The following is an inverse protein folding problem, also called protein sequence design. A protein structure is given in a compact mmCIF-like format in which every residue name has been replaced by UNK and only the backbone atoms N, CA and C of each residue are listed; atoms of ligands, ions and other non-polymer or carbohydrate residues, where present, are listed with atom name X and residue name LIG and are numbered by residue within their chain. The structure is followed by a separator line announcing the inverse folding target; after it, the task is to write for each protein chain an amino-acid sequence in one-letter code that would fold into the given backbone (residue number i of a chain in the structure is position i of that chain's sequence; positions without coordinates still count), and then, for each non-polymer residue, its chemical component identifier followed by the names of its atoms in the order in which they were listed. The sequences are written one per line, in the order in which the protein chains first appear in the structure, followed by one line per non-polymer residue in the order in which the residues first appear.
data_IF_180045996485
#
_entry.id   IF_180045996485
#
_cell.length_a   1.000
_cell.length_b   1.000
_cell.length_c   1.000
_cell.angle_alpha   90.00
_cell.angle_beta   90.00
_cell.angle_gamma   90.00
#
_symmetry.space_group_name_H-M   'P 1'
#
loop_
_entity.id
_entity.type
_entity.pdbx_description
1 polymer ?
#
# COMPACT_ATOMS: atom_id res chain seq x y z
N UNK A 1 -13.51 -5.83 7.55
CA UNK A 1 -13.23 -7.31 7.65
C UNK A 1 -12.64 -7.49 8.71
N UNK A 2 -13.06 -8.77 9.46
CA UNK A 2 -11.88 -9.47 10.50
C UNK A 2 -10.77 -9.94 9.66
N UNK A 3 -9.51 -9.19 9.84
CA UNK A 3 -8.44 -9.30 9.09
C UNK A 3 -7.86 -10.71 9.81
N UNK A 4 -7.43 -11.74 8.63
CA UNK A 4 -6.93 -13.19 9.11
C UNK A 4 -5.69 -13.03 9.01
N UNK A 5 -4.87 -12.90 9.86
CA UNK A 5 -3.31 -12.71 9.69
C UNK A 5 -2.60 -14.00 9.74
N UNK A 6 -3.69 -15.11 9.92
CA UNK A 6 -3.36 -16.59 9.88
C UNK A 6 -3.52 -17.13 8.34
N UNK A 7 -3.99 -16.66 7.91
CA UNK A 7 -4.53 -16.98 6.30
C UNK A 7 -3.74 -16.13 5.06
N UNK A 8 -3.78 -14.81 5.21
CA UNK A 8 -3.46 -13.56 4.34
C UNK A 8 -1.76 -13.73 4.49
N UNK A 9 -0.59 -13.90 3.94
CA UNK A 9 0.71 -13.85 3.57
C UNK A 9 0.75 -12.15 3.39
N UNK A 10 -0.18 -11.51 2.40
CA UNK A 10 -0.05 -9.74 2.38
C UNK A 10 -0.21 -9.36 3.37
N UNK A 11 -1.23 -9.64 3.87
CA UNK A 11 -1.57 -9.11 5.31
C UNK A 11 -0.67 -8.70 6.54
N UNK A 12 0.25 -10.15 6.90
CA UNK A 12 1.28 -10.47 7.15
C UNK A 12 2.56 -9.41 6.91
N UNK A 13 2.74 -9.14 5.32
CA UNK A 13 3.95 -8.00 5.23
C UNK A 13 3.65 -7.22 5.04
N UNK A 14 2.68 -6.79 4.95
CA UNK A 14 1.80 -4.85 5.49
C UNK A 14 2.28 -4.46 6.61
N UNK A 15 1.56 -6.09 7.68
CA UNK A 15 1.87 -5.47 9.08
C UNK A 15 3.75 -5.59 9.30
N UNK A 16 4.78 -6.17 8.62
CA UNK A 16 5.81 -6.53 9.31
C UNK A 16 6.97 -5.02 8.02
N UNK A 17 6.04 -4.60 7.33
CA UNK A 17 6.55 -3.52 6.18
C UNK A 17 6.18 -2.40 6.83
N UNK A 18 5.46 -2.05 7.84
CA UNK A 18 4.51 -1.09 8.80
C UNK A 18 5.94 -0.36 9.35
N UNK A 19 6.73 0.22 9.86
CA UNK A 19 7.90 0.58 10.12
C UNK A 19 7.40 1.42 11.33
N UNK A 20 6.28 1.98 11.09
CA UNK A 20 5.86 3.13 12.19
C UNK A 20 5.03 2.78 12.99
N UNK A 21 4.82 1.23 13.03
CA UNK A 21 4.21 0.59 13.88
C UNK A 21 4.94 -0.50 15.27
N UNK A 22 5.94 -0.63 14.26
CA UNK A 22 6.92 -1.41 14.77
C UNK A 22 7.75 -0.86 16.58
N UNK A 23 7.78 0.37 16.69
CA UNK A 23 7.85 0.87 17.79
C UNK A 23 7.14 0.44 18.90
N UNK A 24 5.71 0.60 18.43
CA UNK A 24 4.57 0.43 19.45
C UNK A 24 4.50 -1.02 19.61
N UNK A 25 4.36 -1.50 18.84
CA UNK A 25 4.32 -3.42 18.77
C UNK A 25 5.42 -3.78 19.43
N UNK A 26 6.85 -2.89 19.63
CA UNK A 26 7.46 -3.52 20.03
C UNK A 26 7.50 -3.65 22.15
N UNK A 27 7.24 -2.18 22.20
CA UNK A 27 6.71 -1.71 23.46
C UNK A 27 5.34 -2.04 24.15
N UNK A 28 4.25 -2.43 23.63
CA UNK A 28 3.25 -3.16 23.86
C UNK A 28 3.65 -4.75 24.03
N UNK A 29 4.21 -5.32 23.51
CA UNK A 29 4.86 -7.10 23.39
C UNK A 29 5.46 -7.23 24.93
N UNK A 30 6.86 -5.81 24.59
CA UNK A 30 7.35 -5.85 25.73
C UNK A 30 8.44 -6.89 26.70
N UNK A 31 8.63 -7.99 24.99
CA UNK A 31 9.57 -9.31 25.82
C UNK A 31 10.75 -8.74 25.01
N UNK A 32 11.86 -9.05 26.06
CA UNK A 32 13.33 -8.49 25.79
C UNK A 32 13.92 -9.59 25.02
N UNK A 33 14.36 -8.99 24.06
CA UNK A 33 15.74 -9.67 23.02
C UNK A 33 16.70 -8.94 23.26
N UNK A 34 17.41 -9.72 22.92
CA UNK A 34 19.09 -9.35 23.19
C UNK A 34 19.63 -8.65 21.76
N UNK A 35 20.43 -7.95 21.80
CA UNK A 35 21.09 -6.49 20.95
C UNK A 35 22.02 -6.72 20.69
N UNK A 36 21.96 -7.90 19.21
CA UNK A 36 23.52 -7.98 18.75
C UNK A 36 23.43 -7.29 17.18
N UNK A 37 24.56 -7.06 16.40
CA UNK A 37 24.76 -6.26 15.54
C UNK A 37 24.08 -5.30 14.74
N UNK A 38 23.54 -4.46 16.12
CA UNK A 38 22.02 -3.66 15.84
C UNK A 38 20.79 -3.66 15.93
N UNK A 39 20.49 -4.88 15.96
CA UNK A 39 19.53 -5.38 15.90
C UNK A 39 18.53 -6.13 17.17
N UNK A 40 17.39 -6.15 17.81
CA UNK A 40 17.11 -7.11 18.56
C UNK A 40 17.07 -8.65 18.27
N UNK A 41 17.89 -9.66 18.71
CA UNK A 41 17.48 -10.99 18.48
C UNK A 41 17.16 -12.23 19.29
N UNK A 42 15.90 -12.98 19.05
CA UNK A 42 15.25 -13.89 19.98
C UNK A 42 16.19 -15.60 19.69
N UNK A 43 15.96 -16.16 20.39
CA UNK A 43 16.27 -17.64 20.20
C UNK A 43 15.42 -18.31 20.01
N UNK A 44 14.83 -19.47 19.13
CA UNK A 44 14.22 -20.25 19.22
C UNK A 44 13.46 -20.73 20.82
N UNK A 45 14.34 -20.76 21.85
CA UNK A 45 14.31 -21.00 23.13
C UNK A 45 12.98 -20.12 23.87
N UNK A 46 13.53 -19.19 23.55
CA UNK A 46 12.62 -17.81 24.09
C UNK A 46 11.25 -17.80 23.03
N UNK A 47 11.29 -17.79 21.85
CA UNK A 47 9.99 -18.27 21.08
C UNK A 47 8.65 -19.03 21.59
N UNK A 48 9.43 -20.27 21.64
CA UNK A 48 8.68 -21.32 22.62
C UNK A 48 8.10 -21.04 24.04
N UNK A 49 8.71 -20.30 24.92
CA UNK A 49 8.41 -19.59 26.00
C UNK A 49 7.34 -18.91 25.52
N UNK A 50 7.92 -17.72 24.87
CA UNK A 50 6.73 -16.72 25.13
C UNK A 50 5.50 -17.41 24.19
N UNK A 51 5.38 -18.30 23.47
CA UNK A 51 4.04 -18.54 22.21
C UNK A 51 3.74 -20.05 23.43
N UNK A 52 4.24 -20.07 24.34
CA UNK A 52 3.76 -21.32 24.90
C UNK A 52 3.64 -22.13 24.18
N UNK A 53 4.53 -23.02 23.32
CA UNK A 53 4.50 -23.91 22.22
C UNK A 53 6.08 -24.98 22.05
N UNK A 54 5.79 -25.84 21.51
CA UNK A 54 6.92 -27.03 21.78
C UNK A 54 7.98 -26.74 20.45
N UNK A 55 8.81 -27.01 20.66
CA UNK A 55 9.93 -26.69 19.60
C UNK A 55 9.70 -27.04 17.94
N UNK A 56 9.01 -28.28 18.07
CA UNK A 56 8.51 -29.10 16.80
C UNK A 56 7.33 -28.22 16.11
N UNK A 57 6.83 -27.34 16.51
CA UNK A 57 5.67 -26.92 15.94
C UNK A 57 6.64 -25.09 15.27
N UNK A 58 7.29 -24.44 15.61
CA UNK A 58 8.36 -23.81 15.37
C UNK A 58 9.39 -24.40 13.97
N UNK A 59 9.49 -25.59 14.58
CA UNK A 59 10.42 -26.09 13.12
C UNK A 59 9.57 -26.28 11.53
N UNK A 60 8.21 -26.75 11.99
CA UNK A 60 7.64 -26.97 11.00
C UNK A 60 6.70 -25.71 10.47
N UNK A 61 6.92 -24.72 10.82
CA UNK A 61 6.55 -23.26 10.74
C UNK A 61 7.65 -22.74 9.79
N UNK A 62 8.83 -22.78 10.11
CA UNK A 62 10.41 -22.15 9.73
C UNK A 62 10.39 -22.87 7.98
N UNK A 63 10.13 -24.53 7.96
CA UNK A 63 10.12 -25.31 6.53
C UNK A 63 8.48 -24.75 5.93
N UNK A 64 7.38 -24.35 6.13
CA UNK A 64 6.78 -24.48 5.55
C UNK A 64 6.21 -22.67 4.74
N UNK A 65 7.20 -22.22 5.80
CA UNK A 65 7.32 -20.69 4.92
C UNK A 65 8.62 -20.02 5.49
N UNK A 66 9.14 -20.55 4.66
CA UNK A 66 11.02 -20.56 4.91
C UNK A 66 11.11 -19.30 4.10
N UNK A 67 10.79 -18.70 2.85
CA UNK A 67 11.10 -17.60 2.20
C UNK A 67 10.46 -16.06 3.37
N UNK A 68 9.48 -16.52 3.67
CA UNK A 68 8.75 -15.74 4.32
C UNK A 68 9.27 -15.32 6.18
N UNK A 69 9.72 -16.22 6.33
CA UNK A 69 11.10 -16.02 7.35
C UNK A 69 12.27 -15.66 6.84
N UNK A 70 12.67 -16.24 5.98
CA UNK A 70 13.82 -14.98 5.74
C UNK A 70 14.13 -13.81 5.54
N UNK A 71 12.62 -13.74 4.70
CA UNK A 71 12.35 -12.08 4.89
C UNK A 71 11.59 -11.37 5.88
N UNK A 72 11.52 -12.06 6.80
CA UNK A 72 10.96 -11.63 8.04
C UNK A 72 12.29 -11.27 9.43
N UNK A 73 13.01 -11.69 8.66
CA UNK A 73 14.24 -11.83 9.70
C UNK A 73 15.08 -13.23 10.57
N UNK A 74 14.63 -13.89 10.11
CA UNK A 74 14.70 -15.74 10.55
C UNK A 74 16.46 -15.58 10.04
N UNK A 75 17.31 -15.91 10.90
CA UNK A 75 18.88 -16.30 9.87
C UNK A 75 19.24 -17.29 11.05
N UNK A 76 20.37 -18.16 10.26
CA UNK A 76 21.17 -18.64 11.25
C UNK A 76 22.53 -18.85 11.23
N UNK A 77 23.15 -17.93 12.98
CA UNK A 77 24.40 -17.86 13.32
C UNK A 77 25.30 -19.20 13.44
N UNK A 78 26.68 -19.15 12.39
CA UNK A 78 27.23 -20.53 12.73
C UNK A 78 29.24 -19.28 12.59
N UNK A 79 29.92 -20.08 13.29
CA UNK A 79 31.54 -20.04 13.12
C UNK A 79 31.78 -18.66 14.11
N UNK A 80 32.29 -17.72 13.96
CA UNK A 80 32.26 -16.66 14.36
C UNK A 80 31.55 -15.44 15.31
N UNK A 81 30.43 -15.46 14.24
CA UNK A 81 29.20 -14.79 15.18
C UNK A 81 28.58 -15.44 16.37
N UNK A 82 28.55 -16.88 16.00
CA UNK A 82 27.99 -17.95 16.96
C UNK A 82 28.56 -17.72 18.19
N UNK A 83 29.87 -17.51 18.10
CA UNK A 83 30.60 -17.14 19.37
C UNK A 83 30.64 -16.10 20.23
N UNK A 84 30.32 -14.55 19.22
CA UNK A 84 30.14 -13.41 19.70
C UNK A 84 28.78 -13.49 20.60
N UNK A 85 27.54 -13.62 19.85
CA UNK A 85 26.26 -13.94 20.46
C UNK A 85 26.01 -14.41 21.63
N UNK A 86 27.05 -15.89 21.76
CA UNK A 86 27.41 -16.72 23.04
C UNK A 86 27.48 -16.05 23.98
N UNK A 87 28.77 -15.40 23.83
CA UNK A 87 29.39 -14.40 24.52
C UNK A 87 28.28 -13.17 25.36
N UNK A 88 27.82 -12.78 24.85
CA UNK A 88 26.75 -11.82 25.07
C UNK A 88 25.67 -12.56 25.60
N UNK A 89 25.10 -13.58 25.53
CA UNK A 89 24.02 -14.24 25.84
C UNK A 89 24.31 -14.63 27.77
N UNK A 90 25.77 -15.15 27.30
CA UNK A 90 26.78 -15.82 29.23
C UNK A 90 26.82 -13.99 30.01
N UNK A 91 27.03 -13.22 29.21
CA UNK A 91 26.85 -11.89 30.34
C UNK A 91 25.59 -11.62 30.97
N UNK A 92 23.88 -11.96 29.92
CA UNK A 92 22.58 -11.86 30.07
C UNK A 92 21.88 -12.15 30.81
N UNK A 93 22.09 -13.39 30.01
CA UNK A 93 20.98 -14.69 31.20
C UNK A 93 22.15 -15.57 30.90
N UNK A 94 22.50 -16.49 31.74
CA UNK A 94 23.27 -17.70 31.87
C UNK A 94 22.52 -18.98 31.97
N UNK A 95 21.09 -18.94 32.02
CA UNK A 95 20.20 -20.40 32.04
C UNK A 95 19.97 -20.35 30.65
N UNK A 96 19.63 -19.21 29.70
CA UNK A 96 19.75 -19.32 27.70
C UNK A 96 20.52 -19.39 27.88
N UNK A 97 21.84 -19.42 28.33
CA UNK A 97 23.48 -19.76 28.01
C UNK A 97 23.89 -21.03 28.01
N UNK A 98 23.27 -21.96 28.93
CA UNK A 98 23.58 -23.15 28.91
C UNK A 98 23.25 -24.15 28.15
N UNK A 99 21.83 -23.68 28.03
CA UNK A 99 21.10 -24.49 26.69
C UNK A 99 21.61 -24.08 25.30
N UNK A 100 22.62 -23.67 25.51
CA UNK A 100 22.93 -23.18 23.64
C UNK A 100 24.70 -23.32 23.74
N UNK A 101 25.36 -23.34 24.67
CA UNK A 101 27.06 -23.47 24.82
C UNK A 101 27.30 -24.37 23.80
N UNK A 102 26.77 -25.64 23.88
CA UNK A 102 27.52 -26.72 23.23
C UNK A 102 26.93 -26.40 21.49
N UNK A 103 25.95 -25.76 21.15
CA UNK A 103 25.45 -25.64 19.92
C UNK A 103 26.22 -25.22 19.09
N UNK A 104 26.71 -26.34 17.36
CA UNK A 104 27.29 -25.96 16.40
C UNK A 104 26.97 -24.77 15.40
N UNK A 105 25.41 -24.49 15.42
CA UNK A 105 24.90 -23.34 15.09
C UNK A 105 23.99 -22.89 16.06
N UNK A 106 22.73 -22.37 15.15
CA UNK A 106 21.83 -20.98 16.71
C UNK A 106 20.81 -20.56 15.59
N UNK A 107 19.71 -20.82 15.13
CA UNK A 107 18.47 -20.13 14.76
C UNK A 107 18.39 -18.61 15.85
N UNK A 108 18.26 -17.89 14.75
CA UNK A 108 17.70 -16.43 15.85
C UNK A 108 16.79 -15.77 15.18
N UNK A 109 16.30 -14.95 15.51
CA UNK A 109 14.63 -14.15 15.00
C UNK A 109 15.18 -13.02 15.16
N UNK A 110 14.35 -11.62 14.36
CA UNK A 110 14.14 -10.65 14.56
C UNK A 110 12.94 -10.52 14.99
N UNK A 111 12.53 -9.44 15.63
CA UNK A 111 11.19 -8.77 16.30
C UNK A 111 10.32 -8.59 15.25
N UNK A 112 10.28 -8.91 13.85
CA UNK A 112 9.32 -9.02 12.75
C UNK A 112 9.58 -10.26 12.65
N UNK A 113 10.10 -11.49 12.63
CA UNK A 113 10.15 -12.75 12.49
C UNK A 113 9.43 -13.26 14.10
N UNK A 114 9.85 -13.15 15.11
CA UNK A 114 8.83 -12.89 16.36
C UNK A 114 7.46 -13.02 16.31
N UNK A 115 7.31 -11.73 15.33
CA UNK A 115 5.46 -11.13 15.11
C UNK A 115 4.99 -12.45 13.93
N UNK A 116 5.98 -12.39 13.31
CA UNK A 116 5.37 -13.65 12.03
C UNK A 116 4.87 -15.17 12.64
N UNK A 117 6.06 -15.46 13.41
CA UNK A 117 5.53 -16.58 14.43
C UNK A 117 4.05 -16.65 15.37
N UNK A 118 4.17 -15.51 15.75
CA UNK A 118 3.05 -15.00 16.50
C UNK A 118 1.20 -14.96 15.58
N UNK A 119 1.59 -14.58 13.80
CA UNK A 119 0.60 -14.31 13.26
C UNK A 119 0.15 -15.58 12.31
N UNK A 120 1.56 -16.57 12.20
CA UNK A 120 0.97 -18.15 11.87
C UNK A 120 0.66 -19.04 12.62
N UNK A 121 0.51 -18.86 13.99
CA UNK A 121 0.63 -19.62 15.30
C UNK A 121 -1.27 -19.92 15.25
N UNK A 122 -1.91 -20.99 14.91
CA UNK A 122 -3.44 -20.84 15.10
C UNK A 122 -3.66 -21.35 16.37
N UNK A 123 -3.00 -22.69 16.92
CA UNK A 123 -2.79 -23.32 18.26
C UNK A 123 -3.02 -22.86 19.31
N UNK A 124 -1.82 -21.42 19.51
CA UNK A 124 -1.64 -20.44 20.53
C UNK A 124 -2.37 -19.55 21.39
N UNK A 125 -2.65 -19.58 22.23
CA UNK A 125 -3.29 -18.54 22.92
C UNK A 125 -2.79 -17.23 23.43
N UNK A 126 -1.34 -17.21 23.34
CA UNK A 126 -0.48 -16.32 23.25
C UNK A 126 -0.08 -15.84 21.87
N UNK A 127 -0.30 -16.58 21.15
CA UNK A 127 -0.18 -16.04 19.53
C UNK A 127 -1.44 -15.34 19.09
N UNK A 128 -2.77 -15.70 19.79
CA UNK A 128 -4.09 -15.23 19.58
C UNK A 128 -3.92 -13.89 20.60
N UNK A 129 -3.58 -13.63 21.12
CA UNK A 129 -3.47 -12.34 21.85
C UNK A 129 -2.62 -11.44 20.61
N UNK A 130 -1.35 -11.76 20.76
CA UNK A 130 -0.74 -11.19 20.00
C UNK A 130 -1.14 -10.70 18.90
N UNK A 131 -1.58 -11.42 17.90
CA UNK A 131 -2.77 -11.07 16.51
C UNK A 131 -3.77 -10.28 16.84
N UNK A 132 -4.12 -10.28 17.88
CA UNK A 132 -5.19 -9.37 18.70
C UNK A 132 -4.84 -7.94 18.58
N UNK A 133 -3.65 -7.96 19.54
CA UNK A 133 -2.79 -6.85 20.37
C UNK A 133 -2.23 -5.71 18.55
N UNK A 134 -1.74 -6.69 17.87
CA UNK A 134 -1.25 -6.10 16.78
C UNK A 134 -2.41 -5.61 15.86
N UNK A 135 -3.18 -5.83 15.58
CA UNK A 135 -4.23 -5.14 14.66
C UNK A 135 -4.60 -3.95 15.51
N UNK A 136 -4.82 -3.96 16.79
CA UNK A 136 -5.29 -2.53 17.91
C UNK A 136 -4.21 -2.11 17.10
N UNK A 137 -3.27 -2.22 17.88
CA UNK A 137 -2.16 -1.01 17.66
C UNK A 137 -2.18 -0.73 15.72
N UNK A 138 -1.95 -1.71 15.29
CA UNK A 138 -2.00 -0.92 13.91
C UNK A 138 -3.35 0.16 13.76
N UNK A 139 -3.92 -0.14 13.16
CA UNK A 139 -5.07 1.16 13.71
C UNK A 139 -5.17 2.08 13.99
N UNK A 140 -5.16 2.04 15.38
CA UNK A 140 -4.15 3.44 16.36
C UNK A 140 -3.62 3.91 16.40
N UNK A 141 -2.27 3.04 15.27
CA UNK A 141 -1.20 3.95 14.75
C UNK A 141 -1.40 4.62 13.72
N UNK A 142 -2.68 4.19 12.61
CA UNK A 142 -3.02 4.06 11.50
C UNK A 142 -3.73 5.52 11.72
N UNK A 143 -4.41 5.49 12.64
CA UNK A 143 -5.37 6.58 12.86
C UNK A 143 -4.77 8.30 13.64
N UNK A 144 -4.05 7.87 14.15
CA UNK A 144 -3.22 8.59 15.32
C UNK A 144 -2.42 9.41 14.26
N UNK A 145 -1.79 8.79 13.53
CA UNK A 145 -0.19 9.52 12.19
C UNK A 145 -1.55 9.96 11.04
N UNK A 146 -2.59 9.40 10.69
CA UNK A 146 -3.85 10.43 9.79
C UNK A 146 -4.29 11.27 10.25
N UNK A 147 -4.15 11.52 11.32
CA UNK A 147 -5.23 12.65 11.76
C UNK A 147 -6.45 12.34 11.98
N UNK A 148 -7.58 11.27 11.67
CA UNK A 148 -8.36 10.72 12.27
C UNK A 148 -9.10 10.83 10.45
N UNK A 149 -8.10 11.13 9.32
CA UNK A 149 -8.82 11.15 8.34
C UNK A 149 -8.44 10.22 7.26
N UNK A 150 -8.16 9.32 6.92
CA UNK A 150 -7.69 8.40 6.15
C UNK A 150 -8.41 8.62 4.32
N UNK A 151 -9.57 8.84 4.55
CA UNK A 151 -9.97 9.05 3.01
C UNK A 151 -8.98 9.83 1.89
N UNK A 152 -8.56 11.26 2.44
CA UNK A 152 -7.35 12.07 1.94
C UNK A 152 -5.73 11.31 1.82
N UNK A 153 -5.78 10.43 3.02
CA UNK A 153 -4.14 9.94 2.60
C UNK A 153 -3.33 10.21 1.60
N UNK A 154 -4.01 10.30 0.31
CA UNK A 154 -2.92 10.51 -0.68
C UNK A 154 -2.72 11.82 -1.15
N UNK A 155 -3.18 12.57 -0.42
CA UNK A 155 -2.55 14.49 -0.52
C UNK A 155 -1.38 14.47 0.37
N UNK A 156 -1.18 13.67 1.15
CA UNK A 156 -0.21 13.65 1.91
C UNK A 156 1.50 13.51 1.63
N UNK A 157 1.69 12.95 0.46
CA UNK A 157 2.18 12.47 -0.36
C UNK A 157 3.27 13.70 -1.23
N UNK A 158 4.10 13.82 -1.09
CA UNK A 158 4.52 15.45 -1.58
C UNK A 158 4.39 15.50 -3.19
N UNK A 159 4.77 14.21 -3.81
CA UNK A 159 4.31 14.42 -5.13
C UNK A 159 3.05 14.58 -5.62
N UNK A 160 2.03 14.80 -4.67
CA UNK A 160 0.78 15.07 -5.02
C UNK A 160 0.10 15.91 -5.57
N UNK A 161 0.56 17.55 -5.10
CA UNK A 161 0.29 18.57 -5.42
C UNK A 161 0.77 19.20 -6.98
N UNK A 162 1.95 18.67 -7.59
CA UNK A 162 2.09 18.63 -8.89
C UNK A 162 1.00 17.45 -9.72
N UNK A 163 1.00 16.62 -9.31
CA UNK A 163 0.30 15.51 -10.36
C UNK A 163 -1.20 16.03 -10.42
N UNK A 164 -1.65 16.63 -9.08
CA UNK A 164 -3.41 16.98 -9.23
C UNK A 164 -3.41 18.26 -9.78
N UNK A 165 -2.32 19.41 -9.92
CA UNK A 165 -2.65 20.42 -11.03
C UNK A 165 -2.06 20.02 -12.07
N UNK A 166 -1.46 18.55 -12.77
CA UNK A 166 -1.70 18.45 -14.14
C UNK A 166 -2.66 17.30 -14.76
N UNK A 167 -3.00 16.80 -14.02
CA UNK A 167 -4.67 16.38 -13.99
C UNK A 167 -5.29 17.43 -14.03
N UNK A 168 -5.64 18.14 -13.46
CA UNK A 168 -6.87 19.31 -13.86
C UNK A 168 -6.41 19.86 -15.03
N UNK A 169 -5.10 20.63 -15.95
CA UNK A 169 -4.92 20.72 -16.54
C UNK A 169 -5.72 19.63 -18.30
N UNK A 170 -4.85 18.24 -17.61
CA UNK A 170 -5.80 17.36 -18.76
C UNK A 170 -6.92 16.85 -18.78
N UNK A 171 -7.57 17.17 -17.90
CA UNK A 171 -9.23 17.13 -17.20
C UNK A 171 -9.71 18.08 -18.30
N UNK A 172 -9.03 19.65 -18.30
CA UNK A 172 -9.70 20.25 -18.56
C UNK A 172 -9.34 20.34 -20.86
N UNK A 173 -8.20 19.30 -20.90
CA UNK A 173 -8.08 19.30 -22.31
C UNK A 173 -9.04 18.08 -22.83
N UNK A 174 -9.36 17.14 -21.74
CA UNK A 174 -10.14 16.22 -22.36
C UNK A 174 -11.85 16.82 -22.41
N UNK A 175 -11.98 17.32 -21.79
CA UNK A 175 -13.41 18.17 -21.64
C UNK A 175 -13.74 19.01 -22.95
N UNK A 176 -12.69 19.83 -23.50
CA UNK A 176 -12.42 20.89 -24.19
C UNK A 176 -11.91 19.85 -25.66
N UNK A 177 -11.96 18.63 -25.52
CA UNK A 177 -11.95 18.18 -26.57
C UNK A 177 -13.32 17.53 -27.14
N UNK A 178 -13.82 16.48 -25.84
CA UNK A 178 -15.24 16.53 -26.03
C UNK A 178 -16.05 17.37 -26.26
N UNK A 179 -16.03 18.58 -26.30
CA UNK A 179 -16.96 20.10 -26.67
C UNK A 179 -16.40 20.37 -27.60
N UNK A 180 -15.51 19.97 -28.31
CA UNK A 180 -14.95 20.73 -29.89
C UNK A 180 -15.31 19.93 -31.00
N UNK A 181 -15.23 18.10 -30.46
CA UNK A 181 -15.13 17.18 -31.62
C UNK A 181 -16.36 16.69 -31.66
N UNK A 182 -17.13 16.21 -30.47
CA UNK A 182 -18.62 15.65 -30.28
C UNK A 182 -19.71 16.71 -30.06
N UNK A 183 -20.68 16.42 -31.17
CA UNK A 183 -22.51 16.85 -31.16
C UNK A 183 -22.68 16.94 -29.47
N UNK A 184 -23.59 18.36 -29.39
CA UNK A 184 -23.91 18.44 -28.27
C UNK A 184 -25.09 17.33 -28.10
N UNK A 185 -24.53 16.78 -26.31
CA UNK A 185 -25.28 15.61 -25.91
C UNK A 185 -24.91 15.64 -24.49
N UNK A 186 -26.03 15.92 -23.70
CA UNK A 186 -25.78 16.28 -22.08
C UNK A 186 -25.40 15.50 -21.68
N UNK A 187 -25.19 14.26 -21.80
CA UNK A 187 -24.85 12.89 -21.19
C UNK A 187 -23.06 12.37 -21.37
N UNK A 188 -22.71 13.28 -22.67
CA UNK A 188 -21.09 12.99 -22.96
C UNK A 188 -19.98 12.80 -22.46
N UNK A 189 -19.62 13.76 -21.18
CA UNK A 189 -19.20 14.07 -20.48
C UNK A 189 -18.73 12.68 -19.46
N UNK A 190 -20.17 12.13 -19.34
CA UNK A 190 -20.43 11.68 -17.88
C UNK A 190 -20.22 10.22 -18.65
N UNK A 191 -20.77 9.74 -19.65
CA UNK A 191 -20.18 8.11 -20.46
C UNK A 191 -18.93 8.40 -20.65
N UNK A 192 -18.36 9.00 -21.37
CA UNK A 192 -16.79 9.27 -21.63
C UNK A 192 -15.93 8.73 -20.18
N UNK A 193 -16.13 10.01 -19.40
CA UNK A 193 -15.45 9.48 -18.52
C UNK A 193 -15.31 8.16 -17.86
N UNK A 194 -16.40 8.11 -17.39
CA UNK A 194 -16.92 6.50 -16.97
C UNK A 194 -16.50 4.95 -17.52
N UNK A 195 -16.28 5.57 -18.75
CA UNK A 195 -15.67 4.33 -19.85
C UNK A 195 -13.92 4.98 -19.48
N UNK A 196 -13.15 5.62 -19.06
CA UNK A 196 -12.02 5.82 -19.07
C UNK A 196 -11.74 5.30 -18.04
N UNK A 197 -12.61 5.26 -16.40
CA UNK A 197 -12.49 4.42 -15.26
C UNK A 197 -12.84 3.28 -15.09
N UNK A 198 -13.56 2.76 -15.87
CA UNK A 198 -14.30 1.21 -16.91
C UNK A 198 -12.70 0.64 -17.66
N UNK A 199 -12.21 1.33 -18.06
CA UNK A 199 -11.06 0.41 -18.74
C UNK A 199 -10.04 0.76 -18.07
N UNK A 200 -9.12 1.68 -16.91
CA UNK A 200 -8.06 1.59 -16.16
C UNK A 200 -8.68 0.46 -14.92
N UNK A 201 -9.38 0.81 -14.41
CA UNK A 201 -10.24 0.13 -12.43
C UNK A 201 -10.76 -0.94 -12.87
N UNK A 202 -11.53 -1.31 -13.47
CA UNK A 202 -12.67 -2.17 -14.13
C UNK A 202 -13.88 -2.00 -13.26
N UNK A 203 -13.87 -0.94 -12.74
CA UNK A 203 -15.09 0.13 -12.03
C UNK A 203 -15.25 1.28 -12.42
N UNK A 204 -16.50 1.69 -11.95
CA UNK A 204 -17.12 3.15 -12.58
C UNK A 204 -16.96 4.08 -11.43
N UNK A 205 -17.41 5.42 -11.76
CA UNK A 205 -17.44 6.31 -10.74
C UNK A 205 -17.86 6.37 -9.58
N UNK A 206 -19.43 5.71 -10.01
CA UNK A 206 -20.33 5.44 -8.82
C UNK A 206 -19.42 4.18 -8.06
N UNK A 207 -19.34 3.10 -8.18
CA UNK A 207 -18.60 1.76 -7.60
C UNK A 207 -17.62 2.96 -6.65
N UNK A 208 -16.87 3.07 -7.56
CA UNK A 208 -15.77 3.88 -6.50
C UNK A 208 -15.91 4.81 -5.44
N UNK A 209 -17.13 5.60 -5.37
CA UNK A 209 -17.96 6.79 -4.72
C UNK A 209 -17.92 5.61 -3.60
N UNK A 210 -19.07 4.74 -3.83
CA UNK A 210 -19.12 3.70 -2.71
C UNK A 210 -18.39 3.42 -1.78
N UNK A 211 -17.48 2.62 -2.05
CA UNK A 211 -16.09 1.93 -1.89
C UNK A 211 -15.55 2.82 -0.86
N UNK A 212 -15.38 3.93 -1.21
CA UNK A 212 -14.79 5.45 -0.03
C UNK A 212 -15.63 5.75 0.44
N UNK A 213 -17.23 5.57 0.24
CA UNK A 213 -18.09 5.84 1.25
C UNK A 213 -18.03 7.71 0.73
N UNK A 214 -18.10 8.10 -0.46
CA UNK A 214 -17.56 9.83 -0.54
C UNK A 214 -19.11 9.97 -0.95
N UNK A 215 -19.54 11.61 -0.33
CA UNK A 215 -20.48 12.41 0.00
C UNK A 215 -20.89 12.56 -1.88
N UNK A 216 -22.22 12.66 -2.67
CA UNK A 216 -22.33 12.94 -3.67
C UNK A 216 -21.42 14.05 -4.56
N UNK A 217 -21.61 15.48 -4.15
CA UNK A 217 -20.65 16.63 -4.07
C UNK A 217 -18.90 16.43 -3.67
N UNK A 218 -18.78 15.25 -3.05
CA UNK A 218 -17.33 15.20 -3.24
C UNK A 218 -16.98 14.53 -4.38
N UNK A 219 -15.22 15.02 -4.49
CA UNK A 219 -14.87 14.82 -5.92
C UNK A 219 -13.95 13.19 -5.55
N UNK A 220 -13.89 12.53 -6.83
CA UNK A 220 -13.13 11.27 -6.90
C UNK A 220 -12.07 11.34 -6.92
N UNK A 221 -11.63 12.47 -7.89
CA UNK A 221 -9.96 12.63 -8.18
C UNK A 221 -9.27 13.27 -7.48
N UNK A 222 -9.77 14.00 -5.92
CA UNK A 222 -9.43 14.40 -4.89
C UNK A 222 -8.71 13.15 -4.21
N UNK A 223 -8.88 11.99 -3.91
CA UNK A 223 -8.89 10.56 -3.19
C UNK A 223 -7.52 9.71 -4.54
N UNK A 224 -7.59 10.09 -5.47
CA UNK A 224 -6.64 9.40 -6.20
C UNK A 224 -4.88 9.53 -6.04
N UNK A 225 -4.07 8.32 -6.01
CA UNK A 225 -2.83 8.49 -5.75
C UNK A 225 -2.21 9.01 -6.56
N UNK A 226 -1.05 9.74 -6.85
CA UNK A 226 -0.15 10.46 -7.67
C UNK A 226 -0.34 9.27 -8.89
N UNK A 227 0.30 8.17 -9.07
CA UNK A 227 0.51 7.77 -10.13
C UNK A 227 -0.75 7.28 -10.79
N UNK A 228 -2.27 7.21 -9.54
CA UNK A 228 -3.32 7.34 -10.94
C UNK A 228 -3.94 8.35 -11.51
N UNK A 229 -3.97 9.69 -10.49
CA UNK A 229 -3.76 10.67 -11.45
C UNK A 229 -2.94 10.89 -12.59
N UNK A 230 -1.80 10.40 -12.66
CA UNK A 230 -1.06 9.93 -14.19
C UNK A 230 -1.52 9.58 -15.10
N UNK A 231 -1.63 8.19 -14.56
CA UNK A 231 -2.72 7.17 -15.83
C UNK A 231 -3.75 7.91 -16.54
N UNK A 232 -4.73 8.44 -15.09
CA UNK A 232 -5.72 8.87 -16.00
C UNK A 232 -6.04 10.21 -17.07
N UNK A 233 -4.73 10.98 -16.45
CA UNK A 233 -4.63 12.08 -17.22
C UNK A 233 -4.02 11.43 -18.77
N UNK A 234 -3.19 10.94 -18.85
CA UNK A 234 -2.38 10.59 -20.15
C UNK A 234 -3.46 9.56 -20.82
N UNK A 235 -4.36 8.67 -20.26
CA UNK A 235 -5.15 7.69 -21.45
C UNK A 235 -6.21 9.31 -21.72
N UNK A 236 -6.79 10.19 -20.56
CA UNK A 236 -7.67 11.41 -21.26
C UNK A 236 -7.16 11.86 -22.10
N UNK A 237 -6.02 12.14 -21.98
CA UNK A 237 -5.38 12.86 -22.83
C UNK A 237 -5.15 12.63 -24.64
N UNK A 238 -4.50 11.14 -24.32
CA UNK A 238 -4.42 10.03 -25.50
C UNK A 238 -5.59 9.82 -26.30
N UNK A 239 -7.10 9.82 -25.70
CA UNK A 239 -8.13 9.72 -26.54
C UNK A 239 -8.92 11.07 -27.13
N UNK A 240 -8.34 12.05 -26.02
CA UNK A 240 -8.62 13.72 -26.71
C UNK A 240 -8.05 13.87 -28.19
N UNK A 241 -6.68 12.85 -28.02
CA UNK A 241 -6.15 13.18 -29.33
C UNK A 241 -6.88 12.33 -30.68
N UNK A 242 -7.25 10.94 -30.33
CA UNK A 242 -8.03 10.51 -31.00
C UNK A 242 -9.33 10.96 -31.06
N UNK A 243 -10.37 11.51 -30.85
CA UNK A 243 -11.29 12.41 -31.08
C UNK A 243 -11.26 13.70 -31.85
N UNK A 244 -9.96 14.14 -31.75
CA UNK A 244 -9.45 14.82 -32.78
C UNK A 244 -9.42 14.97 -34.25
N UNK A 245 -8.53 13.82 -34.02
CA UNK A 245 -8.32 13.24 -35.42
C UNK A 245 -9.24 12.22 -36.27
N UNK A 246 -9.79 11.83 -35.52
CA UNK A 246 -10.97 11.05 -36.25
C UNK A 246 -12.60 12.85 -36.39
N UNK A 247 -12.30 13.20 -35.86
CA UNK A 247 -13.57 14.52 -36.61
C UNK A 247 -13.09 15.05 -38.02
N UNK A 248 -11.49 14.97 -37.56
CA UNK A 248 -10.63 16.21 -38.65
C UNK A 248 -10.63 15.31 -39.82
N UNK A 249 -10.97 13.94 -39.58
CA UNK A 249 -10.93 13.23 -41.39
C UNK A 249 -12.03 12.91 -41.78
N UNK A 250 -13.18 13.35 -41.11
CA UNK A 250 -14.43 13.31 -41.22
C UNK A 250 -15.50 14.54 -41.58
N UNK A 251 -14.24 15.68 -41.62
CA UNK A 251 -14.30 17.29 -41.66
C UNK A 251 -15.83 17.60 -40.62
N UNK A 252 -16.25 17.05 -39.34
CA UNK A 252 -17.64 17.40 -38.67
C UNK A 252 -17.05 16.52 -37.22
N UNK A 253 -17.87 17.23 -36.60
CA UNK A 253 -18.10 16.93 -34.71
C UNK A 253 -18.56 14.84 -35.19
N UNK A 254 -18.34 14.49 -34.31
CA UNK A 254 -18.55 13.22 -33.95
C UNK A 254 -20.07 13.14 -33.56
N UNK A 255 -20.63 11.87 -33.69
CA UNK A 255 -22.20 11.77 -32.83
C UNK A 255 -21.27 10.83 -31.62
N UNK A 256 -22.33 10.65 -30.80
CA UNK A 256 -21.73 10.23 -29.45
C UNK A 256 -21.72 8.89 -29.22
N UNK A 257 -22.26 8.27 -30.19
CA UNK A 257 -22.25 6.98 -30.84
C UNK A 257 -21.31 6.39 -31.73
N UNK A 258 -20.74 7.15 -32.74
CA UNK A 258 -18.90 7.34 -32.79
C UNK A 258 -17.73 7.28 -31.68
N UNK A 259 -18.57 8.42 -31.39
CA UNK A 259 -17.03 8.46 -29.89
C UNK A 259 -16.84 7.08 -29.07
N UNK A 260 -17.86 6.35 -28.84
CA UNK A 260 -18.40 5.10 -28.07
C UNK A 260 -17.30 3.98 -28.66
N UNK A 261 -17.55 3.69 -30.06
CA UNK A 261 -17.17 2.89 -30.89
C UNK A 261 -15.67 3.62 -31.24
N UNK A 262 -15.39 4.43 -31.35
CA UNK A 262 -13.55 4.66 -31.04
C UNK A 262 -12.74 4.59 -30.03
N UNK A 263 -13.98 5.11 -28.88
CA UNK A 263 -13.66 4.54 -27.45
C UNK A 263 -12.86 2.99 -27.44
N UNK A 264 -13.89 2.11 -27.87
CA UNK A 264 -13.92 0.60 -27.51
C UNK A 264 -12.52 0.41 -28.16
N UNK A 265 -12.65 0.77 -29.35
CA UNK A 265 -11.18 0.36 -30.36
C UNK A 265 -9.93 1.03 -29.82
N UNK A 266 -10.12 1.95 -29.56
CA UNK A 266 -8.65 2.92 -28.14
C UNK A 266 -8.92 2.08 -27.44
N UNK A 267 -9.48 1.84 -26.56
CA UNK A 267 -9.11 1.32 -25.07
C UNK A 267 -8.40 -0.44 -25.31
N UNK A 268 -9.03 -0.89 -26.31
CA UNK A 268 -7.67 -2.55 -26.80
C UNK A 268 -6.47 -2.29 -26.77
N UNK A 269 -6.19 -1.00 -27.83
CA UNK A 269 -4.93 -0.78 -28.01
C UNK A 269 -4.57 0.16 -27.02
N UNK A 270 -4.89 1.17 -25.90
CA UNK A 270 -4.32 1.48 -24.81
C UNK A 270 -4.26 0.32 -23.77
N UNK A 271 -5.00 -0.54 -24.06
CA UNK A 271 -4.55 -2.43 -22.84
C UNK A 271 -2.91 -2.61 -23.33
N UNK A 272 -2.84 -3.00 -24.40
CA UNK A 272 -1.92 -3.52 -24.99
C UNK A 272 -0.62 -3.01 -24.79
N UNK A 273 -0.60 -1.36 -25.29
CA UNK A 273 0.10 0.15 -24.99
C UNK A 273 0.66 0.51 -23.84
N UNK A 274 -0.25 0.52 -22.82
CA UNK A 274 -0.17 0.49 -21.15
C UNK A 274 -0.59 -0.67 -20.28
N UNK A 275 -0.44 -1.84 -20.39
CA UNK A 275 -0.32 -2.50 -19.85
C UNK A 275 -0.05 -2.58 -18.62
N UNK A 276 1.43 -2.41 -18.31
CA UNK A 276 2.17 -2.34 -17.13
C UNK A 276 1.66 -0.99 -16.42
N UNK A 277 1.60 0.13 -16.72
CA UNK A 277 0.73 1.34 -16.03
C UNK A 277 -0.38 1.04 -15.54
N UNK A 278 -1.45 0.23 -16.27
CA UNK A 278 -2.76 0.04 -15.72
C UNK A 278 -2.68 -0.99 -14.82
N UNK A 279 -1.60 -2.38 -14.95
CA UNK A 279 -1.60 -3.01 -13.74
C UNK A 279 -1.20 -2.11 -12.65
N UNK A 280 -0.11 -1.27 -12.73
CA UNK A 280 0.60 -0.61 -11.51
C UNK A 280 -0.73 -0.15 -10.82
N UNK A 281 -1.46 0.95 -11.60
CA UNK A 281 -2.35 1.26 -11.21
C UNK A 281 -3.51 0.72 -10.21
N UNK A 282 -3.94 -0.07 -11.12
CA UNK A 282 -5.01 -1.37 -10.24
C UNK A 282 -4.22 -1.67 -9.18
N UNK A 283 -3.25 -2.23 -8.85
CA UNK A 283 -2.14 -2.99 -7.54
C UNK A 283 -2.08 -1.58 -6.49
N UNK A 284 -1.62 -0.69 -6.75
CA UNK A 284 -1.29 0.66 -6.26
C UNK A 284 -3.06 1.04 -5.81
N UNK A 285 -4.00 1.23 -6.35
CA UNK A 285 -5.24 1.76 -5.95
C UNK A 285 -5.72 0.63 -4.58
N UNK A 286 -6.12 -0.86 -5.66
CA UNK A 286 -6.49 -1.71 -4.71
C UNK A 286 -5.79 -1.87 -3.20
N UNK A 287 -4.39 -2.00 -3.07
CA UNK A 287 -3.44 -2.14 -2.01
C UNK A 287 -3.80 -1.40 -1.33
N UNK A 288 -3.32 0.51 -1.72
CA UNK A 288 -3.10 1.78 -0.82
C UNK A 288 -4.58 1.69 0.01
N UNK A 289 -5.46 1.35 -0.59
CA UNK A 289 -7.05 1.31 0.01
C UNK A 289 -7.46 0.63 0.67
N UNK A 290 -6.83 -0.58 0.53
CA UNK A 290 -6.83 -1.68 1.22
C UNK A 290 -6.18 -1.56 3.20
N UNK A 291 -5.42 -1.19 2.73
CA UNK A 291 -4.07 -1.06 4.05
C UNK A 291 -4.96 0.67 4.46
N UNK A 292 -4.87 1.86 3.90
CA UNK A 292 -5.00 2.72 4.47
C UNK A 292 -6.22 3.24 4.85
N UNK A 293 -7.43 2.76 3.72
CA UNK A 293 -8.51 3.16 3.64
C UNK A 293 -10.15 2.80 4.50
N UNK A 294 -9.31 1.44 4.95
CA UNK A 294 -10.10 -0.04 4.77
C UNK A 294 -11.29 -0.43 3.47
N UNK A 295 -10.70 -0.04 2.50
CA UNK A 295 -11.55 0.29 1.17
C UNK A 295 -11.38 -1.44 0.61
N UNK A 296 -12.07 -2.14 0.25
CA UNK A 296 -12.22 -3.40 -0.58
C UNK A 296 -12.48 -2.91 -2.05
N UNK A 297 -12.11 -3.05 -3.10
CA UNK A 297 -11.83 -3.27 -4.54
C UNK A 297 -11.90 -4.64 -5.15
N UNK A 298 -13.85 -4.86 -5.05
CA UNK A 298 -13.93 -6.32 -4.57
C UNK A 298 -13.26 -6.87 -6.77
N UNK A 299 -13.82 -6.06 -7.95
CA UNK A 299 -12.78 -5.93 -9.23
C UNK A 299 -11.34 -6.04 -9.22
N UNK A 300 -10.69 -5.91 -7.68
CA UNK A 300 -9.45 -5.21 -7.94
C UNK A 300 -8.72 -6.25 -7.37
N UNK A 301 -9.35 -7.56 -6.15
CA UNK A 301 -8.68 -7.83 -5.41
C UNK A 301 -6.96 -8.77 -5.94
N UNK A 302 -7.73 -9.27 -7.08
CA UNK A 302 -6.45 -9.75 -7.86
C UNK A 302 -5.30 -9.20 -7.66
N UNK A 303 -5.07 -7.69 -7.83
CA UNK A 303 -4.43 -6.87 -8.21
C UNK A 303 -3.66 -6.77 -6.66
N UNK A 304 -4.40 -7.41 -5.62
CA UNK A 304 -3.48 -6.77 -4.46
C UNK A 304 -2.51 -7.59 -4.09
N UNK A 305 -1.47 -6.44 -3.57
CA UNK A 305 0.24 -6.76 -2.98
C UNK A 305 0.27 -6.41 -1.97
N UNK A 306 2.07 -6.50 -1.56
CA UNK A 306 1.97 -5.79 -0.24
C UNK A 306 2.51 -3.95 -0.44
N UNK A 307 2.02 -3.87 0.31
CA UNK A 307 2.44 -2.08 0.77
C UNK A 307 4.00 -1.70 0.61
N UNK A 308 4.61 -1.09 0.04
CA UNK A 308 6.53 -1.02 0.44
C UNK A 308 6.40 0.33 1.30
N UNK A 309 7.35 0.06 1.80
CA UNK A 309 8.16 0.78 2.84
C UNK A 309 7.80 2.42 2.48
N UNK A 310 8.81 2.84 1.44
CA UNK A 310 8.53 3.37 0.92
C UNK A 310 7.34 3.81 1.10
N UNK A 311 5.97 3.72 0.65
CA UNK A 311 4.51 4.06 0.73
C UNK A 311 3.91 4.53 2.36
N UNK A 312 4.34 3.54 3.14
CA UNK A 312 4.24 3.92 5.11
C UNK A 312 4.95 5.01 4.75
N UNK A 313 6.04 5.88 4.55
CA UNK A 313 6.50 6.60 4.80
C UNK A 313 6.06 8.13 3.61
N UNK A 314 5.64 8.03 2.78
CA UNK A 314 4.86 8.58 2.40
C UNK A 314 3.74 9.40 2.27
N UNK A 315 3.05 8.09 3.28
CA UNK A 315 1.65 8.37 3.77
C UNK A 315 1.45 8.82 5.05
N UNK A 316 2.98 7.97 6.15
CA UNK A 316 2.69 8.32 7.55
C UNK A 316 4.11 8.55 8.00
N UNK A 317 4.88 8.78 7.33
CA UNK A 317 6.17 8.97 7.75
C UNK A 317 6.41 10.19 8.35
N UNK A 318 8.07 10.67 8.39
CA UNK A 318 7.90 12.49 8.86
C UNK A 318 7.72 13.24 8.33
N UNK A 319 8.28 12.54 6.89
CA UNK A 319 7.78 13.56 5.66
C UNK A 319 6.29 13.98 5.08
N UNK A 320 5.52 13.00 5.83
CA UNK A 320 3.96 13.10 5.68
C UNK A 320 3.34 14.70 6.46
N UNK A 321 2.94 15.01 5.69
CA UNK A 321 2.14 16.31 6.17
C UNK A 321 0.52 16.42 5.58
N UNK A 322 -0.01 17.49 6.17
CA UNK A 322 -1.39 17.30 5.75
C UNK A 322 -1.08 18.59 4.81
N UNK A 323 -2.35 18.38 3.30
CA UNK A 323 -2.61 19.34 2.39
C UNK A 323 -1.98 20.70 2.71
N UNK A 324 -2.96 21.32 3.63
CA UNK A 324 -2.58 22.70 4.47
C UNK A 324 -1.53 23.08 4.86
N UNK A 325 -0.72 22.28 5.77
CA UNK A 325 0.25 22.75 5.79
C UNK A 325 1.81 22.87 4.92
N UNK A 326 0.90 21.90 4.07
CA UNK A 326 2.28 21.77 2.87
C UNK A 326 1.80 23.16 1.89
N UNK A 327 0.82 23.41 1.61
CA UNK A 327 0.56 24.91 0.75
C UNK A 327 0.90 26.04 1.59
N UNK A 328 0.80 25.93 2.91
CA UNK A 328 1.31 26.94 3.55
C UNK A 328 2.81 27.25 3.47
N UNK A 329 3.45 25.82 3.59
CA UNK A 329 4.81 25.79 3.68
C UNK A 329 5.60 26.28 1.92
N UNK A 330 4.67 25.83 0.78
CA UNK A 330 5.00 26.50 -0.48
C UNK A 330 4.46 27.51 -0.63
N UNK A 331 3.95 28.48 -0.22
CA UNK A 331 2.88 29.55 -0.36
C UNK A 331 3.44 30.58 -1.18
N UNK A 332 5.03 30.98 -0.74
CA UNK A 332 5.02 31.88 -1.49
C UNK A 332 6.23 31.51 -2.99
N UNK A 333 6.08 30.34 -3.62
CA UNK A 333 6.59 29.84 -4.37
C UNK A 333 5.16 29.63 -5.43
N UNK A 334 3.99 29.32 -4.89
CA UNK A 334 2.86 29.57 -5.60
C UNK A 334 2.44 31.15 -5.87
N UNK A 335 2.89 31.90 -4.93
CA UNK A 335 2.50 33.39 -5.22
C UNK A 335 3.31 34.03 -6.57
N UNK A 336 4.53 33.31 -6.99
CA UNK A 336 6.08 33.60 -7.87
C UNK A 336 5.26 32.95 -8.88
N UNK A 337 4.54 31.73 -8.97
CA UNK A 337 4.01 31.04 -10.37
C UNK A 337 2.63 31.44 -10.76
N UNK A 338 2.22 31.82 -10.00
CA UNK A 338 0.55 33.21 -10.25
C UNK A 338 1.31 34.08 -10.79
N UNK A 339 2.09 35.03 -10.60
CA UNK A 339 2.54 36.06 -11.15
C UNK A 339 3.56 36.11 -12.58
N UNK A 340 3.50 35.19 -12.83
CA UNK A 340 4.14 34.72 -14.47
C UNK A 340 3.09 34.22 -15.04
#
# INVERSE_FOLDING_TARGET
MKKDLTNSVVERRNILNNNIAMPELYKAIGYKGLKFESKFRFTKNQLEYFYEIDSRTIERLLVAHEDEFSKSGYEVLTGERLRDFKKLIQEEDSNLYNNINTVPSLGVFTFKALLNVGMLLTGSERAKQVRSQILDIIIDVLNHKAGGHTKFINQREEAYIPAALDEFIFRQKFTDAIDHFIEKNDFKYAQLTDKVYKSIFKEDANEYKKILKLKANESIRSTFYTEILRVVSDYENAFAKELERESKKKERKLTLSEAHHLFNDFAVRAEDMMEASIEDARSKMASRDLVFRDALHEKLENYITEISLNDFNNFLGEQSMTLEKRLEQNKDVFKRLKNR
#
